data_IF_707139191832
#
_entry.id   IF_707139191832
#
_cell.length_a   1.000
_cell.length_b   1.000
_cell.length_c   1.000
_cell.angle_alpha   90.00
_cell.angle_beta   90.00
_cell.angle_gamma   90.00
#
_symmetry.space_group_name_H-M   'P 1'
#
loop_
_entity.id
_entity.type
_entity.pdbx_description
1 polymer ?
#
# COMPACT_ATOMS: atom_id res chain seq x y z
N UNK A 1 16.03 15.01 -0.87
CA UNK A 1 15.84 14.09 0.22
C UNK A 1 15.25 13.00 -0.40
N UNK A 2 14.20 13.70 -0.93
CA UNK A 2 13.08 12.57 -1.66
C UNK A 2 13.63 11.89 -2.36
N UNK A 3 14.45 12.25 -3.48
CA UNK A 3 14.79 11.57 -4.66
C UNK A 3 16.05 10.51 -4.29
N UNK A 4 16.63 10.75 -3.34
CA UNK A 4 17.57 10.03 -2.82
C UNK A 4 17.38 8.61 -1.80
N UNK A 5 16.17 8.96 -1.71
CA UNK A 5 15.17 7.87 -0.69
C UNK A 5 14.44 6.89 -1.31
N UNK A 6 14.15 7.70 -2.82
CA UNK A 6 13.75 6.86 -4.41
C UNK A 6 13.77 5.69 -4.32
N UNK A 7 14.92 5.60 -5.01
CA UNK A 7 15.64 4.15 -5.46
C UNK A 7 15.68 2.54 -4.77
N UNK A 8 16.26 3.14 -3.68
CA UNK A 8 16.38 1.99 -2.15
C UNK A 8 14.70 1.84 -1.67
N UNK A 9 13.37 2.81 -2.05
CA UNK A 9 12.62 2.65 -1.51
C UNK A 9 11.83 1.60 -2.25
N UNK A 10 11.64 2.12 -3.90
CA UNK A 10 11.00 1.73 -4.78
C UNK A 10 11.11 0.29 -4.81
N UNK A 11 12.40 -0.06 -4.90
CA UNK A 11 12.73 -2.06 -5.17
C UNK A 11 12.20 -2.91 -3.60
N UNK A 12 11.89 -2.13 -2.76
CA UNK A 12 11.65 -2.65 -1.15
C UNK A 12 10.05 -2.60 -1.08
N UNK A 13 9.52 -1.54 -1.98
CA UNK A 13 7.82 -1.62 -2.21
C UNK A 13 7.27 -3.01 -2.90
N UNK A 14 5.80 -3.42 -2.39
CA UNK A 14 5.21 -4.31 -3.17
C UNK A 14 4.64 -3.53 -4.33
N UNK A 15 4.11 -4.61 -5.56
CA UNK A 15 3.55 -4.09 -6.87
C UNK A 15 2.66 -3.93 -6.47
N UNK A 16 1.40 -3.98 -5.82
CA UNK A 16 0.27 -3.61 -5.64
C UNK A 16 0.29 -2.71 -4.20
N UNK A 17 1.00 -1.94 -4.11
CA UNK A 17 1.20 -0.53 -3.44
C UNK A 17 1.13 0.63 -4.94
N UNK A 18 0.21 1.62 -4.64
CA UNK A 18 0.02 2.39 -5.40
C UNK A 18 0.48 3.50 -4.61
N UNK A 19 0.20 3.93 -3.01
CA UNK A 19 0.57 5.16 -2.47
C UNK A 19 1.72 5.69 -2.55
N UNK A 20 1.87 6.63 -3.31
CA UNK A 20 3.17 7.65 -3.18
C UNK A 20 4.17 6.91 -3.69
N UNK A 21 3.81 6.37 -5.03
CA UNK A 21 4.81 6.10 -6.11
C UNK A 21 4.38 6.63 -7.77
N UNK A 22 5.53 6.62 -7.90
CA UNK A 22 5.26 7.38 -9.24
C UNK A 22 4.78 6.79 -10.22
N UNK A 23 3.71 6.75 -11.32
CA UNK A 23 2.86 6.75 -12.00
C UNK A 23 2.32 5.20 -12.14
N UNK A 24 1.86 5.26 -10.68
CA UNK A 24 0.53 4.70 -10.00
C UNK A 24 -0.65 4.92 -9.50
N UNK A 25 -1.19 4.71 -9.56
CA UNK A 25 -3.09 5.42 -9.03
C UNK A 25 -3.60 4.62 -8.41
N UNK A 26 -4.47 5.30 -7.19
CA UNK A 26 -5.53 4.20 -6.17
C UNK A 26 -6.52 3.72 -7.48
N UNK A 27 -6.91 4.54 -8.76
CA UNK A 27 -7.71 4.28 -9.09
C UNK A 27 -7.87 2.33 -9.64
N UNK A 28 -7.11 1.98 -10.05
CA UNK A 28 -7.38 0.65 -10.41
C UNK A 28 -7.27 -0.21 -9.06
N UNK A 29 -6.48 0.08 -7.99
CA UNK A 29 -7.54 -0.82 -6.46
C UNK A 29 -8.73 -0.47 -6.14
N UNK A 30 -8.95 0.59 -6.50
CA UNK A 30 -10.59 0.78 -6.44
C UNK A 30 -11.76 0.04 -7.05
N UNK A 31 -11.14 -0.19 -8.52
CA UNK A 31 -11.55 -0.25 -9.34
C UNK A 31 -11.94 -2.28 -9.10
N UNK A 32 -10.82 -2.41 -8.42
CA UNK A 32 -10.31 -3.69 -7.93
C UNK A 32 -11.62 -4.47 -7.15
N UNK A 33 -11.86 -3.99 -6.47
CA UNK A 33 -12.54 -4.21 -5.00
C UNK A 33 -14.01 -4.94 -5.59
N UNK A 34 -15.17 -3.91 -6.21
CA UNK A 34 -16.27 -4.11 -6.73
C UNK A 34 -15.80 -5.62 -7.79
N UNK A 35 -14.78 -6.15 -8.69
CA UNK A 35 -14.36 -6.76 -9.26
C UNK A 35 -14.58 -8.30 -8.64
N UNK A 36 -13.83 -8.21 -7.39
CA UNK A 36 -13.59 -9.32 -6.59
C UNK A 36 -14.94 -9.47 -5.55
N UNK A 37 -15.65 -8.51 -5.47
CA UNK A 37 -17.16 -8.89 -4.83
C UNK A 37 -18.01 -9.71 -5.67
N UNK A 38 -18.06 -9.12 -6.72
CA UNK A 38 -19.02 -9.67 -8.52
C UNK A 38 -18.31 -11.36 -8.08
N UNK A 39 -16.86 -11.37 -8.31
CA UNK A 39 -16.78 -12.64 -8.36
C UNK A 39 -16.88 -13.78 -7.57
N UNK A 40 -16.98 -13.20 -6.43
CA UNK A 40 -17.34 -14.05 -4.89
C UNK A 40 -18.80 -14.12 -4.93
N UNK A 41 -19.56 -13.37 -5.39
CA UNK A 41 -21.09 -13.79 -5.96
C UNK A 41 -20.95 -14.72 -6.67
N UNK A 42 -20.72 -14.72 -7.98
CA UNK A 42 -20.42 -15.59 -9.20
C UNK A 42 -20.45 -16.95 -8.99
N UNK A 43 -19.40 -16.76 -8.18
CA UNK A 43 -19.03 -18.48 -7.44
C UNK A 43 -19.21 -19.47 -6.27
N UNK A 44 -20.35 -18.56 -5.58
CA UNK A 44 -20.57 -18.98 -4.41
C UNK A 44 -19.78 -18.98 -3.24
N UNK A 45 -18.44 -17.68 -3.56
CA UNK A 45 -17.45 -17.88 -2.62
C UNK A 45 -17.45 -17.32 -1.34
N UNK A 46 -16.97 -17.45 -0.61
CA UNK A 46 -17.07 -16.57 1.32
C UNK A 46 -16.10 -15.89 0.39
N UNK A 47 -16.16 -14.57 1.12
CA UNK A 47 -15.28 -13.85 1.14
C UNK A 47 -15.80 -12.77 2.07
N UNK A 48 -14.35 -11.76 2.29
CA UNK A 48 -13.88 -11.18 3.82
C UNK A 48 -12.82 -10.14 3.33
N UNK A 49 -13.75 -8.89 3.58
CA UNK A 49 -12.52 -7.68 3.30
C UNK A 49 -12.29 -6.61 4.93
N UNK A 50 -11.48 -6.39 5.08
CA UNK A 50 -10.90 -5.82 6.15
C UNK A 50 -10.36 -4.31 5.85
N UNK A 51 -10.73 -3.54 6.13
CA UNK A 51 -10.32 -1.94 6.16
C UNK A 51 -9.39 -1.51 7.38
N UNK A 52 -7.96 -1.31 7.04
CA UNK A 52 -7.23 -0.68 8.11
C UNK A 52 -6.73 0.70 7.63
N UNK A 53 -6.80 1.22 8.43
CA UNK A 53 -6.15 2.76 8.56
C UNK A 53 -5.74 3.21 10.11
N UNK A 54 -4.37 3.75 9.79
CA UNK A 54 -3.33 4.28 10.82
C UNK A 54 -4.39 5.55 11.74
N UNK A 55 -4.21 5.97 12.76
CA UNK A 55 -4.23 7.30 12.78
C UNK A 55 -3.19 7.69 13.19
N UNK A 56 -2.63 8.65 12.33
CA UNK A 56 -1.68 9.81 12.53
C UNK A 56 -0.56 9.27 11.96
N UNK A 57 -0.66 8.51 11.24
CA UNK A 57 0.18 7.67 10.03
C UNK A 57 1.52 8.05 10.44
N UNK A 58 1.98 9.38 10.28
CA UNK A 58 3.28 9.70 10.13
C UNK A 58 4.09 10.45 11.36
N UNK A 59 3.09 10.15 12.69
CA UNK A 59 3.55 11.54 14.06
C UNK A 59 3.46 10.06 14.61
N UNK A 60 3.03 9.05 14.28
CA UNK A 60 3.23 7.22 14.82
C UNK A 60 4.20 6.74 14.76
N UNK A 61 5.04 6.87 13.63
CA UNK A 61 6.28 6.35 13.39
C UNK A 61 7.43 6.67 14.48
N UNK A 62 7.92 5.44 15.03
CA UNK A 62 9.37 5.71 15.82
C UNK A 62 10.74 6.00 15.01
N UNK A 63 10.55 7.39 15.02
CA UNK A 63 11.79 7.70 14.36
C UNK A 63 13.15 6.85 14.16
N UNK A 64 13.80 6.24 15.19
CA UNK A 64 14.78 5.97 15.25
C UNK A 64 14.95 4.41 14.36
N UNK A 65 13.77 3.52 14.35
CA UNK A 65 13.49 2.78 13.70
C UNK A 65 13.56 2.92 12.21
N UNK A 66 13.00 4.09 11.95
CA UNK A 66 12.67 4.20 10.41
C UNK A 66 14.17 4.99 9.89
N UNK A 67 14.97 6.00 10.33
CA UNK A 67 16.38 5.86 10.19
C UNK A 67 17.35 4.57 10.33
N UNK A 68 16.66 3.51 10.72
CA UNK A 68 17.72 2.27 10.98
C UNK A 68 17.54 1.63 9.38
N UNK A 69 16.15 1.76 9.34
CA UNK A 69 15.57 1.04 7.65
C UNK A 69 16.12 1.80 6.50
N UNK A 70 15.88 3.04 6.66
CA UNK A 70 17.13 3.75 5.45
C UNK A 70 18.07 3.76 5.42
N UNK A 71 19.10 3.20 6.49
CA UNK A 71 20.28 3.37 6.08
C UNK A 71 20.85 2.08 5.32
N UNK A 72 20.65 0.44 5.57
CA UNK A 72 20.84 -0.41 5.45
C UNK A 72 20.48 -0.56 3.12
#
# INVERSE_FOLDING_TARGET
>A
MLNRTKDAVDDQLRDQQAGFRKDRSCTDEIATLPIIVEQSVEWNSSLYINSIDYEKAFDSVDRRTLWKLLRD
#
